data_IF_635819401982
#
_entry.id   IF_635819401982
#
_cell.length_a   1.000
_cell.length_b   1.000
_cell.length_c   1.000
_cell.angle_alpha   90.00
_cell.angle_beta   90.00
_cell.angle_gamma   90.00
#
_symmetry.space_group_name_H-M   'P 1'
#
loop_
_entity.id
_entity.type
_entity.pdbx_description
1 polymer ?
#
# COMPACT_ATOMS: atom_id res chain seq x y z
N UNK A 1 -16.58 0.55 -3.98
CA UNK A 1 -17.33 0.07 -2.06
C UNK A 1 -16.50 -0.23 -1.68
N UNK A 2 -16.95 0.27 -0.22
CA UNK A 2 -15.95 0.60 0.85
C UNK A 2 -16.11 -1.05 1.47
N UNK A 3 -14.81 -1.30 2.71
CA UNK A 3 -15.17 -2.40 3.29
C UNK A 3 -16.28 -2.28 4.47
N UNK A 4 -16.58 -1.03 4.74
CA UNK A 4 -17.52 -1.12 6.01
C UNK A 4 -18.84 -0.65 5.57
N UNK A 5 -19.25 -1.01 4.20
CA UNK A 5 -20.46 -1.22 3.52
C UNK A 5 -20.85 -2.50 3.67
N UNK A 6 -19.88 -3.30 3.81
CA UNK A 6 -19.90 -5.31 3.99
C UNK A 6 -20.41 -5.53 5.22
N UNK A 7 -19.50 -4.89 5.95
CA UNK A 7 -19.15 -5.18 8.07
C UNK A 7 -18.30 -4.06 8.07
N UNK A 8 -18.85 -3.69 9.56
CA UNK A 8 -17.54 -2.75 10.64
C UNK A 8 -16.38 -3.69 11.18
N UNK A 9 -16.84 -5.10 11.40
CA UNK A 9 -15.73 -5.65 11.92
C UNK A 9 -14.44 -6.13 10.94
N UNK A 10 -15.49 -5.85 9.47
CA UNK A 10 -14.10 -5.96 8.66
C UNK A 10 -13.40 -4.82 8.27
N UNK A 11 -13.78 -4.38 8.23
CA UNK A 11 -12.63 -2.24 8.26
C UNK A 11 -11.93 -2.31 9.30
N UNK A 12 -12.40 -2.88 10.46
CA UNK A 12 -11.62 -3.15 11.50
C UNK A 12 -10.45 -3.74 11.76
N UNK A 13 -10.79 -4.94 11.59
CA UNK A 13 -9.63 -6.13 10.73
C UNK A 13 -8.95 -5.67 9.99
N UNK A 14 -9.25 -5.02 8.86
CA UNK A 14 -8.57 -4.32 7.83
C UNK A 14 -6.97 -3.19 8.05
N UNK A 15 -7.99 -2.11 9.30
CA UNK A 15 -7.70 -1.07 9.72
C UNK A 15 -6.16 -1.89 10.58
N UNK A 16 -7.00 -2.75 11.07
CA UNK A 16 -5.43 -3.64 12.01
C UNK A 16 -4.24 -4.28 11.33
N UNK A 17 -4.70 -4.91 10.29
CA UNK A 17 -3.82 -5.74 9.32
C UNK A 17 -3.02 -4.49 8.63
N UNK A 18 -3.59 -3.64 8.11
CA UNK A 18 -2.72 -2.55 7.60
C UNK A 18 -1.54 -1.70 8.06
N UNK A 19 -2.06 -1.43 9.35
CA UNK A 19 -1.28 -0.80 10.54
C UNK A 19 0.15 -1.98 10.50
N UNK A 20 -0.13 -3.20 11.44
CA UNK A 20 0.66 -4.43 11.28
C UNK A 20 1.62 -4.32 9.84
N UNK A 21 1.20 -4.77 9.34
CA UNK A 21 1.53 -4.28 7.44
C UNK A 21 2.77 -3.19 7.44
N UNK A 22 2.14 -1.92 8.29
CA UNK A 22 3.19 -0.33 7.72
C UNK A 22 4.55 -0.43 9.01
N UNK A 23 4.09 -0.99 10.12
CA UNK A 23 5.19 -1.21 11.10
C UNK A 23 5.85 -2.11 11.01
N UNK A 24 5.60 -3.22 10.25
CA UNK A 24 6.64 -4.10 9.54
C UNK A 24 7.31 -3.55 8.56
N UNK A 25 6.92 -2.97 7.79
CA UNK A 25 8.11 -1.80 6.77
C UNK A 25 8.56 -0.95 7.24
N UNK A 26 8.53 -0.25 8.62
CA UNK A 26 9.19 0.54 9.00
C UNK A 26 10.38 0.04 9.53
N UNK A 27 10.87 -1.69 9.70
CA UNK A 27 11.22 -1.96 10.65
C UNK A 27 12.20 -2.32 9.24
N UNK A 28 11.64 -3.34 8.47
CA UNK A 28 12.27 -3.87 6.95
C UNK A 28 11.79 -3.61 6.06
N UNK A 29 12.36 -2.32 5.87
CA UNK A 29 11.76 -1.69 4.16
C UNK A 29 12.11 -2.29 2.90
N UNK A 30 13.03 -3.27 2.89
CA UNK A 30 13.74 -4.12 1.70
C UNK A 30 12.25 -4.97 1.69
N UNK A 31 11.97 -5.80 2.50
CA UNK A 31 10.73 -6.63 2.48
C UNK A 31 9.43 -6.32 1.84
N UNK A 32 9.27 -5.41 1.04
CA UNK A 32 8.58 -4.47 -0.06
C UNK A 32 9.28 -5.12 -1.31
N UNK A 33 8.36 -5.49 -2.05
CA UNK A 33 8.72 -5.55 -4.24
C UNK A 33 8.90 -4.34 -4.77
N UNK A 34 10.13 -3.99 -5.75
CA UNK A 34 9.98 -2.91 -6.48
C UNK A 34 8.55 -2.50 -7.19
N UNK A 35 8.12 -1.95 -7.31
CA UNK A 35 7.09 -1.50 -8.49
C UNK A 35 7.64 -1.02 -9.62
N UNK A 36 6.92 -2.19 -10.53
CA UNK A 36 7.60 -2.10 -12.09
C UNK A 36 7.03 -0.80 -12.62
N UNK A 37 6.89 -0.16 -12.73
CA UNK A 37 6.37 0.99 -13.39
C UNK A 37 7.28 1.74 -14.98
N UNK A 38 7.30 2.11 -15.72
CA UNK A 38 7.79 3.20 -17.02
C UNK A 38 7.71 4.80 -16.23
N UNK A 39 6.63 4.84 -15.24
CA UNK A 39 6.26 6.22 -15.05
C UNK A 39 7.89 7.18 -14.04
N UNK A 40 8.55 7.97 -15.08
CA UNK A 40 9.76 8.25 -13.76
C UNK A 40 9.43 8.41 -11.99
N UNK A 41 8.38 9.90 -12.21
CA UNK A 41 7.92 9.87 -10.87
C UNK A 41 7.63 9.26 -9.72
N UNK A 42 7.45 7.48 -10.05
CA UNK A 42 7.34 6.51 -9.60
C UNK A 42 8.66 5.67 -9.03
N UNK A 43 9.72 6.00 -9.71
CA UNK A 43 11.18 5.57 -9.50
C UNK A 43 10.89 5.50 -8.00
N UNK A 44 11.47 4.19 -7.49
CA UNK A 44 12.13 3.97 -6.25
C UNK A 44 11.06 3.01 -5.49
N UNK A 45 9.44 3.47 -5.89
CA UNK A 45 8.13 3.11 -5.30
C UNK A 45 8.40 1.94 -4.79
N UNK A 46 8.23 0.98 -3.78
CA UNK A 46 7.71 -0.42 -3.56
C UNK A 46 6.44 -0.59 -2.86
N UNK A 47 6.43 -1.98 -3.15
CA UNK A 47 4.29 -2.54 -2.72
C UNK A 47 5.07 -3.55 -1.87
N UNK A 48 3.62 -3.48 -1.03
CA UNK A 48 3.47 -4.94 -0.04
C UNK A 48 1.94 -5.38 -0.10
N UNK A 49 1.69 -6.33 0.03
CA UNK A 49 0.18 -7.00 0.41
C UNK A 49 0.06 -6.35 1.58
N UNK A 50 -1.13 -5.77 1.94
CA UNK A 50 -2.16 -6.07 3.33
C UNK A 50 -2.17 -7.57 3.79
N UNK A 51 -1.69 -8.05 4.81
CA UNK A 51 -1.70 -9.59 5.23
C UNK A 51 -3.40 -9.59 5.49
N UNK A 52 -3.63 -10.63 5.47
CA UNK A 52 -4.63 -11.49 4.90
C UNK A 52 -5.91 -10.38 4.45
N UNK A 53 -5.82 -9.71 3.24
CA UNK A 53 -6.59 -8.53 2.72
C UNK A 53 -5.76 -8.60 0.92
N UNK A 54 -5.37 -9.57 0.71
CA UNK A 54 -4.16 -9.61 -1.34
C UNK A 54 -5.47 -9.17 -1.76
N UNK A 55 -6.10 -8.21 -1.55
CA UNK A 55 -6.30 -7.42 -3.10
C UNK A 55 -6.03 -6.07 -2.25
N UNK A 56 -5.47 -5.69 -1.57
CA UNK A 56 -5.09 -4.53 -0.97
C UNK A 56 -3.51 -4.26 -1.03
N UNK A 57 -2.94 -3.54 -1.19
CA UNK A 57 -1.35 -3.31 -1.71
C UNK A 57 -1.36 -1.62 -1.13
N UNK A 58 -0.12 -2.04 -0.18
CA UNK A 58 0.31 -0.64 0.27
C UNK A 58 1.97 -0.05 -0.39
N UNK A 59 1.51 1.21 -0.70
CA UNK A 59 2.28 1.85 -1.88
C UNK A 59 3.56 3.00 -0.78
N UNK A 60 4.70 2.35 -0.68
CA UNK A 60 5.63 3.45 -0.29
C UNK A 60 7.03 3.49 -0.70
N UNK A 61 7.89 4.58 -0.53
CA UNK A 61 9.24 4.68 -0.48
C UNK A 61 9.95 4.49 0.79
N UNK A 62 11.28 4.29 0.43
CA UNK A 62 12.24 4.05 1.53
C UNK A 62 12.70 5.30 1.40
N UNK A 63 12.57 5.88 3.18
CA UNK A 63 14.17 7.09 3.41
C UNK A 63 14.63 6.26 4.88
N UNK A 64 15.90 6.77 4.13
CA UNK A 64 17.29 6.51 5.40
C UNK A 64 16.74 5.95 6.69
N UNK A 65 15.35 6.89 7.97
CA UNK A 65 15.35 6.37 9.00
C UNK A 65 13.79 6.06 8.84
N UNK A 66 13.26 6.19 7.85
CA UNK A 66 11.86 5.94 7.29
C UNK A 66 11.05 5.30 6.50
N UNK A 67 9.51 4.66 6.19
CA UNK A 67 8.99 4.86 5.35
C UNK A 67 8.09 6.00 5.12
N UNK A 68 7.76 6.52 3.80
CA UNK A 68 7.03 7.06 3.22
C UNK A 68 5.51 5.99 2.53
N UNK A 69 4.91 6.67 3.56
CA UNK A 69 3.37 5.45 2.89
C UNK A 69 2.73 6.58 1.88
N UNK A 70 2.44 6.34 0.48
CA UNK A 70 2.45 7.23 -0.28
C UNK A 70 1.12 6.66 -0.26
N UNK A 71 0.28 5.62 -0.26
CA UNK A 71 -1.35 5.20 -0.69
C UNK A 71 -1.20 3.53 -0.27
N UNK A 72 -2.45 3.11 0.36
CA UNK A 72 -3.36 2.10 0.48
C UNK A 72 -4.16 2.00 -0.54
N UNK A 73 -4.27 0.99 -1.61
CA UNK A 73 -5.08 1.08 -3.12
C UNK A 73 -5.37 -0.72 -2.95
N UNK A 74 -6.87 -1.12 -3.41
CA UNK A 74 -6.95 -2.03 -3.96
C UNK A 74 -6.92 -3.00 -4.84
N UNK A 75 -6.07 -3.52 -5.06
CA UNK A 75 -5.41 -4.48 -6.68
C UNK A 75 -6.64 -4.80 -7.20
N UNK A 76 -6.35 -4.42 -8.86
CA UNK A 76 -7.20 -4.91 -9.70
C UNK A 76 -8.02 -3.90 -10.06
N UNK A 77 -8.34 -2.81 -9.08
CA UNK A 77 -9.77 -1.86 -9.46
C UNK A 77 -8.95 -0.42 -9.62
N UNK A 78 -8.31 -0.26 -8.60
CA UNK A 78 -8.20 1.31 -8.16
C UNK A 78 -6.59 1.67 -8.70
N UNK A 79 -6.10 0.40 -9.52
CA UNK A 79 -4.63 1.05 -10.38
C UNK A 79 -4.68 1.64 -11.58
N UNK A 80 -5.71 2.40 -12.10
CA UNK A 80 -6.00 3.29 -12.81
C UNK A 80 -6.48 4.32 -12.45
N UNK A 81 -5.77 5.16 -11.29
CA UNK A 81 -5.61 6.34 -10.06
C UNK A 81 -5.14 7.12 -11.43
N UNK A 82 -5.74 7.72 -12.31
CA UNK A 82 -5.09 9.25 -12.95
C UNK A 82 -3.69 9.57 -12.58
N UNK A 83 -2.61 9.20 -13.22
CA UNK A 83 -1.25 9.97 -13.11
C UNK A 83 -1.05 11.55 -14.23
N UNK A 84 -1.91 12.33 -13.46
CA UNK A 84 -2.69 13.35 -14.25
C UNK A 84 -1.72 13.97 -13.52
N UNK A 85 -0.43 14.22 -14.50
CA UNK A 85 1.21 15.85 -14.13
C UNK A 85 -0.45 17.03 -13.71
N UNK A 86 0.09 17.31 -12.35
CA UNK A 86 0.27 18.76 -12.10
C UNK A 86 0.98 19.71 -12.26
#
# INVERSE_FOLDING_TARGET
MYIADGSIDAALRFLQRAEQTIKGLALFPESGAPFVTSVPDLAGVRTKLVKDFQNHVVFYIERDDSIEVVRVLRGGQDMDVEITKN
#
